data_IF_273084539312
#
_entry.id   IF_273084539312
#
_cell.length_a   1.000
_cell.length_b   1.000
_cell.length_c   1.000
_cell.angle_alpha   90.00
_cell.angle_beta   90.00
_cell.angle_gamma   90.00
#
_symmetry.space_group_name_H-M   'P 1'
#
loop_
_entity.id
_entity.type
_entity.pdbx_description
1 polymer ?
#
# COMPACT_ATOMS: atom_id res chain seq x y z
N UNK A 1 11.93 2.79 -5.70
CA UNK A 1 11.37 4.40 -5.67
C UNK A 1 12.05 5.08 -4.86
N UNK A 2 12.18 4.74 -3.63
CA UNK A 2 13.27 5.50 -2.67
C UNK A 2 14.86 6.35 -3.16
N UNK A 3 15.36 5.51 -4.02
CA UNK A 3 16.74 5.55 -4.46
C UNK A 3 16.52 5.99 -6.27
N UNK A 4 15.58 6.01 -6.60
CA UNK A 4 15.21 6.54 -8.30
C UNK A 4 14.76 7.67 -8.30
N UNK A 5 15.79 8.85 -8.58
CA UNK A 5 15.49 10.00 -8.36
C UNK A 5 14.62 10.75 -9.22
N UNK A 6 14.82 9.99 -11.02
CA UNK A 6 13.83 10.26 -11.97
C UNK A 6 12.37 10.18 -11.30
N UNK A 7 11.78 8.89 -10.82
CA UNK A 7 10.58 8.47 -10.63
C UNK A 7 9.93 9.60 -9.23
N UNK A 8 11.11 9.77 -8.61
CA UNK A 8 10.47 11.12 -7.02
C UNK A 8 10.36 12.25 -7.90
N UNK A 9 11.45 12.84 -8.80
CA UNK A 9 10.62 13.95 -9.37
C UNK A 9 10.10 14.58 -10.32
N UNK A 10 9.01 13.22 -11.30
CA UNK A 10 7.86 13.14 -11.52
C UNK A 10 6.80 12.88 -10.65
N UNK A 11 6.74 12.22 -9.15
CA UNK A 11 5.63 12.18 -8.66
C UNK A 11 5.33 13.41 -7.78
N UNK A 12 6.71 14.31 -7.66
CA UNK A 12 6.73 15.85 -7.06
C UNK A 12 6.07 16.47 -7.82
N UNK A 13 6.07 16.46 -9.70
CA UNK A 13 5.44 17.22 -10.38
C UNK A 13 4.09 17.14 -9.72
N UNK A 14 3.15 16.12 -9.51
CA UNK A 14 1.83 16.16 -9.84
C UNK A 14 1.49 16.32 -8.10
N UNK A 15 2.01 16.74 -7.39
CA UNK A 15 1.34 17.00 -5.92
C UNK A 15 0.71 17.99 -5.98
N UNK A 16 -0.49 18.16 -5.78
CA UNK A 16 -1.10 19.41 -5.23
C UNK A 16 -0.52 20.01 -3.83
N UNK A 17 -0.64 21.48 -3.67
CA UNK A 17 -0.47 22.46 -2.64
C UNK A 17 -0.62 21.98 -1.71
N UNK A 18 0.18 22.42 -0.60
CA UNK A 18 0.01 21.87 0.64
C UNK A 18 0.17 20.37 1.26
N UNK A 19 0.48 20.03 0.21
CA UNK A 19 0.59 17.87 0.81
C UNK A 19 2.09 17.93 0.41
N UNK A 20 3.13 17.15 1.51
CA UNK A 20 4.32 16.86 1.00
C UNK A 20 4.47 15.39 1.33
N UNK A 21 5.13 14.83 0.56
CA UNK A 21 5.94 13.72 -0.05
C UNK A 21 7.05 13.36 0.46
N UNK A 22 7.05 11.88 1.15
CA UNK A 22 8.47 11.62 1.31
C UNK A 22 8.98 10.04 0.85
N UNK A 23 10.05 9.20 -0.16
CA UNK A 23 10.23 8.46 -0.31
C UNK A 23 11.13 7.79 0.71
N UNK A 24 10.66 7.11 0.97
CA UNK A 24 11.40 5.93 2.24
C UNK A 24 11.86 4.47 1.66
N UNK A 25 12.49 3.41 2.11
CA UNK A 25 12.37 2.56 2.12
C UNK A 25 11.91 2.01 3.25
N UNK A 26 11.25 0.66 3.05
CA UNK A 26 10.46 0.02 4.72
C UNK A 26 10.87 0.69 5.77
N UNK A 27 12.33 -0.16 6.24
CA UNK A 27 12.93 0.47 7.27
C UNK A 27 13.16 2.00 7.80
N UNK A 28 13.60 2.46 6.80
CA UNK A 28 13.44 3.91 7.54
C UNK A 28 11.96 4.52 7.86
N UNK A 29 10.71 3.65 7.08
CA UNK A 29 9.77 4.06 7.79
C UNK A 29 9.48 3.70 8.50
N UNK A 30 9.40 2.69 9.28
CA UNK A 30 9.37 1.73 10.54
C UNK A 30 10.26 2.48 11.52
N UNK A 31 11.21 2.84 11.16
CA UNK A 31 12.14 3.59 12.48
C UNK A 31 11.83 5.33 12.81
N UNK A 32 11.02 5.71 11.63
CA UNK A 32 10.69 6.93 11.74
C UNK A 32 9.23 7.46 11.95
N UNK A 33 8.31 6.65 11.60
CA UNK A 33 7.01 7.38 11.67
C UNK A 33 6.29 7.54 13.31
N UNK A 34 6.74 6.84 14.01
CA UNK A 34 6.34 6.86 15.47
C UNK A 34 6.65 8.05 15.66
N UNK A 35 7.70 9.20 15.14
CA UNK A 35 8.05 10.59 15.38
C UNK A 35 7.09 11.38 14.27
N UNK A 36 6.20 11.44 14.43
CA UNK A 36 5.24 12.16 13.83
C UNK A 36 3.93 12.87 14.66
N UNK A 37 3.81 13.82 14.33
CA UNK A 37 2.83 14.29 15.69
C UNK A 37 1.44 14.29 15.16
N UNK A 38 0.42 14.36 16.24
CA UNK A 38 -1.18 13.57 15.86
C UNK A 38 -1.50 14.23 14.95
N UNK A 39 -1.22 15.93 14.19
CA UNK A 39 -1.93 16.76 13.39
C UNK A 39 -1.52 16.49 12.21
N UNK A 40 0.25 15.57 11.90
CA UNK A 40 -0.05 15.20 10.59
C UNK A 40 -0.69 13.60 10.37
N UNK A 41 -1.45 13.90 9.10
CA UNK A 41 -1.84 12.93 8.44
C UNK A 41 -1.64 11.86 7.21
N UNK A 42 -1.08 11.32 7.43
CA UNK A 42 -0.14 10.50 6.56
C UNK A 42 -0.75 9.38 5.79
N UNK A 43 -0.82 9.49 4.36
CA UNK A 43 -1.06 8.69 3.62
C UNK A 43 0.22 7.71 3.38
N UNK A 44 0.46 6.50 3.58
CA UNK A 44 1.29 5.30 3.31
C UNK A 44 0.84 4.65 2.24
N UNK A 45 1.38 4.60 1.00
CA UNK A 45 1.39 4.21 -0.56
C UNK A 45 3.03 3.12 -0.33
N UNK A 46 2.10 1.93 -0.60
CA UNK A 46 3.20 0.85 -1.19
C UNK A 46 2.97 -0.03 -2.07
N UNK A 47 4.44 -0.70 -2.99
CA UNK A 47 4.19 -0.98 -4.02
C UNK A 47 3.67 -2.61 -3.90
N UNK A 48 4.06 -3.27 -3.08
CA UNK A 48 3.48 -4.65 -2.63
C UNK A 48 2.45 -5.06 -1.55
N UNK A 49 1.96 -6.06 -1.34
CA UNK A 49 1.65 -6.26 0.16
C UNK A 49 2.44 -6.95 0.90
N UNK A 50 3.81 -7.54 0.48
CA UNK A 50 4.90 -7.97 0.97
C UNK A 50 5.47 -6.18 1.88
N UNK A 51 5.81 -5.48 1.55
CA UNK A 51 5.91 -3.74 2.12
C UNK A 51 4.38 -3.82 3.53
N UNK A 52 4.06 -3.68 2.83
CA UNK A 52 3.11 -3.56 3.66
C UNK A 52 2.75 -4.35 5.41
N UNK A 53 3.00 -5.92 4.97
CA UNK A 53 3.31 -6.69 5.96
C UNK A 53 4.60 -6.54 6.46
N UNK A 54 5.63 -6.20 6.26
CA UNK A 54 6.95 -5.94 6.58
C UNK A 54 6.53 -4.72 7.70
N UNK A 55 6.05 -3.77 7.41
CA UNK A 55 5.55 -2.04 7.87
C UNK A 55 4.73 -2.68 9.37
N UNK A 56 3.65 -3.56 9.11
CA UNK A 56 2.94 -3.93 10.22
C UNK A 56 3.82 -5.04 11.17
N UNK A 57 4.44 -5.98 10.56
CA UNK A 57 5.71 -6.52 11.64
C UNK A 57 6.42 -6.29 12.30
N UNK A 58 6.91 -4.79 11.62
CA UNK A 58 8.16 -3.32 11.88
C UNK A 58 6.94 -3.18 13.16
N UNK A 59 5.67 -3.18 13.56
CA UNK A 59 5.25 -2.03 15.05
C UNK A 59 4.34 -1.11 14.03
N UNK A 60 4.28 -0.73 12.69
CA UNK A 60 3.15 0.73 12.28
C UNK A 60 2.03 0.07 12.22
N UNK A 61 1.53 1.18 12.70
CA UNK A 61 -0.07 0.85 13.18
C UNK A 61 -1.01 0.94 12.13
N UNK A 62 -1.15 -0.24 11.58
CA UNK A 62 -2.10 -0.31 10.04
C UNK A 62 -2.80 -1.08 10.58
N UNK A 63 -4.23 -0.98 10.47
CA UNK A 63 -5.03 -1.34 10.40
C UNK A 63 -6.16 -1.98 9.07
N UNK A 64 -5.95 -0.65 8.19
CA UNK A 64 -6.88 -1.09 6.77
C UNK A 64 -5.76 -0.72 5.82
N UNK A 65 -6.34 -1.41 4.31
CA UNK A 65 -5.06 -1.49 4.04
C UNK A 65 -6.14 -1.29 2.52
N UNK A 66 -5.97 -0.28 1.94
CA UNK A 66 -6.82 -0.35 0.21
C UNK A 66 -5.86 -0.78 -0.84
N UNK A 67 -6.49 -1.80 -1.75
CA UNK A 67 -5.83 -2.01 -2.52
C UNK A 67 -6.43 -1.58 -4.49
N UNK A 68 -6.00 -0.28 -4.70
CA UNK A 68 -6.28 0.62 -5.96
C UNK A 68 -5.97 -0.06 -6.74
N UNK A 69 -4.60 -0.54 -6.81
CA UNK A 69 -4.02 -1.16 -8.43
C UNK A 69 -3.29 -1.91 -8.45
N UNK A 70 -3.20 -3.46 -8.64
CA UNK A 70 -2.41 -4.25 -8.67
C UNK A 70 -2.35 -4.86 -10.39
N UNK A 71 -1.41 -4.18 -10.97
CA UNK A 71 -0.91 -4.31 -12.58
C UNK A 71 -0.82 -5.87 -13.08
N UNK A 72 -1.82 -6.68 -13.88
CA UNK A 72 -1.69 -8.02 -14.71
C UNK A 72 0.00 -8.33 -14.87
N UNK A 73 0.92 -9.27 -15.05
CA UNK A 73 1.84 -9.65 -14.72
C UNK A 73 1.74 -11.32 -15.45
N UNK A 74 2.64 -11.33 -16.07
CA UNK A 74 2.37 -13.11 -16.99
C UNK A 74 2.28 -14.09 -15.70
N UNK A 75 1.74 -14.99 -15.14
CA UNK A 75 1.71 -15.58 -13.94
C UNK A 75 0.79 -15.30 -13.10
N UNK A 76 -0.43 -13.81 -12.82
CA UNK A 76 -1.00 -13.82 -11.98
C UNK A 76 -2.85 -14.00 -12.58
N UNK A 77 -3.57 -13.80 -11.51
CA UNK A 77 -5.16 -14.09 -11.83
C UNK A 77 -5.71 -12.72 -11.80
N UNK A 78 -6.08 -12.25 -12.46
CA UNK A 78 -6.97 -11.30 -12.55
C UNK A 78 -8.61 -11.29 -11.44
N UNK A 79 -8.80 -10.90 -10.35
CA UNK A 79 -9.56 -10.33 -9.57
C UNK A 79 -10.46 -9.50 -9.32
N UNK A 80 -10.29 -8.04 -9.84
CA UNK A 80 -11.21 -6.84 -10.40
C UNK A 80 -10.18 -5.93 -11.39
N UNK A 81 -10.94 -5.42 -12.00
CA UNK A 81 -10.51 -4.35 -12.98
C UNK A 81 -9.58 -3.98 -13.25
N UNK A 82 -8.54 -3.69 -12.02
CA UNK A 82 -7.80 -2.96 -12.10
C UNK A 82 -6.32 -3.89 -10.88
N UNK A 83 -6.91 -4.63 -10.44
CA UNK A 83 -6.34 -5.70 -9.42
C UNK A 83 -5.75 -7.14 -9.86
N UNK A 84 -4.71 -7.70 -10.11
CA UNK A 84 -4.03 -9.00 -9.95
C UNK A 84 -3.40 -9.12 -9.50
N UNK A 85 -3.54 -10.97 -8.85
CA UNK A 85 -2.55 -11.23 -7.96
C UNK A 85 -2.07 -12.59 -8.32
N UNK A 86 -1.14 -12.63 -8.12
CA UNK A 86 -0.04 -14.01 -7.93
C UNK A 86 -0.29 -14.83 -6.36
N UNK A 87 0.36 -16.07 -6.71
CA UNK A 87 0.19 -16.86 -4.97
C UNK A 87 1.26 -16.07 -3.86
N UNK A 88 2.36 -15.72 -4.42
CA UNK A 88 2.72 -14.46 -3.60
C UNK A 88 1.82 -13.60 -3.05
N UNK A 89 1.29 -12.82 -3.84
CA UNK A 89 0.24 -11.95 -3.44
C UNK A 89 -0.44 -12.30 -2.59
N UNK A 90 -1.44 -13.44 -2.78
CA UNK A 90 -2.46 -13.95 -1.85
C UNK A 90 -2.04 -14.37 -0.37
N UNK A 91 -0.30 -15.05 -0.41
CA UNK A 91 0.11 -15.77 1.01
C UNK A 91 0.56 -14.50 1.40
N UNK A 92 0.55 -13.25 0.69
CA UNK A 92 0.99 -11.94 1.67
C UNK A 92 -0.29 -11.25 2.21
N UNK A 93 -1.37 -11.41 1.65
CA UNK A 93 -2.59 -11.11 2.33
C UNK A 93 -3.15 -11.32 2.98
N UNK A 94 -3.16 -12.96 3.25
CA UNK A 94 -3.39 -13.93 4.21
C UNK A 94 -2.69 -13.59 5.32
N UNK A 95 -1.24 -13.73 5.34
CA UNK A 95 -0.66 -13.08 6.40
C UNK A 95 -0.93 -12.06 7.75
N UNK A 96 -1.40 -10.81 6.64
CA UNK A 96 -1.86 -9.61 6.71
C UNK A 96 -3.46 -9.43 7.41
N UNK A 97 -4.07 -10.33 7.21
CA UNK A 97 -5.13 -10.58 7.57
C UNK A 97 -4.98 -11.74 9.18
N UNK A 98 -4.45 -12.46 9.57
CA UNK A 98 -3.71 -13.21 10.25
C UNK A 98 -3.32 -12.04 11.15
N UNK A 99 -2.43 -11.02 10.98
CA UNK A 99 -1.98 -9.99 11.98
C UNK A 99 -3.40 -8.82 11.77
N UNK A 100 -4.43 -9.45 11.56
CA UNK A 100 -5.39 -8.26 12.10
C UNK A 100 -6.30 -7.00 11.30
N UNK A 101 -5.28 -7.42 10.27
CA UNK A 101 -5.25 -5.69 8.97
C UNK A 101 -6.43 -6.25 8.03
N UNK A 102 -7.75 -5.28 8.03
CA UNK A 102 -8.57 -5.29 6.75
C UNK A 102 -8.05 -4.67 5.52
N UNK A 103 -8.15 -6.38 4.73
CA UNK A 103 -7.67 -5.18 3.38
C UNK A 103 -8.97 -5.32 1.81
N UNK A 104 -9.31 -4.16 1.72
CA UNK A 104 -10.25 -3.82 0.40
C UNK A 104 -9.61 -3.29 -0.63
N UNK A 105 -10.65 -3.49 -1.47
CA UNK A 105 -10.31 -3.34 -3.05
C UNK A 105 -11.07 -2.18 -3.29
N UNK A 106 -11.30 -0.61 -3.69
CA UNK A 106 -11.14 0.09 -4.19
C UNK A 106 -10.55 1.36 -5.11
N UNK A 107 -10.76 1.58 -6.32
CA UNK A 107 -10.10 1.53 -7.22
C UNK A 107 -10.17 3.58 -7.42
N UNK A 108 -11.24 3.96 -7.22
CA UNK A 108 -11.53 5.37 -6.74
C UNK A 108 -12.66 5.67 -5.58
N UNK A 109 -12.45 6.42 -4.92
CA UNK A 109 -13.40 7.17 -3.76
C UNK A 109 -15.06 7.48 -3.58
N UNK A 110 -15.64 6.79 -5.15
CA UNK A 110 -16.79 6.99 -5.38
C UNK A 110 -17.59 5.55 -5.92
N UNK A 111 -16.29 4.56 -5.32
CA UNK A 111 -16.63 3.14 -5.82
C UNK A 111 -16.69 2.33 -4.37
N UNK A 112 -17.79 1.57 -4.84
CA UNK A 112 -17.71 0.72 -2.98
C UNK A 112 -16.86 -0.12 -3.13
N UNK A 113 -16.37 -0.37 -1.45
CA UNK A 113 -15.33 -0.97 -0.99
C UNK A 113 -15.62 -2.21 -1.22
N UNK A 114 -14.62 -3.39 -2.11
CA UNK A 114 -15.55 -4.41 -2.00
C UNK A 114 -13.95 -5.46 -0.40
N UNK A 115 -14.46 -6.39 -0.12
CA UNK A 115 -13.13 -7.27 0.97
C UNK A 115 -12.69 -7.96 0.09
N UNK A 116 -11.34 -7.96 0.06
CA UNK A 116 -10.22 -8.13 -1.10
C UNK A 116 -10.59 -10.27 -1.01
N UNK A 117 -10.48 -10.19 0.45
CA UNK A 117 -10.62 -12.34 0.68
C UNK A 117 -12.19 -12.81 0.07
N UNK A 118 -13.02 -12.02 -0.53
CA UNK A 118 -14.34 -12.63 -1.20
C UNK A 118 -13.96 -12.59 -3.07
N UNK A 119 -12.80 -12.56 -3.38
CA UNK A 119 -12.25 -12.41 -4.73
C UNK A 119 -10.77 -13.62 -4.92
N UNK A 120 -10.41 -13.90 -3.80
CA UNK A 120 -9.24 -14.79 -3.61
C UNK A 120 -9.20 -16.36 -3.22
#
# INVERSE_FOLDING_TARGET
VAEDTIQQNLMEMVLADGIAIRFWNVKKAIDTIHKASDRQRILLVCRTPKDFRQLVEGGVPISNINVGNMHYVEGKKQIAKTVSVGTEDVAEFEKLKALGVKCTMQGVPTESATDLFTLI
#
